data_IF_556552214135
#
_entry.id   IF_556552214135
#
_cell.length_a   1.000
_cell.length_b   1.000
_cell.length_c   1.000
_cell.angle_alpha   90.00
_cell.angle_beta   90.00
_cell.angle_gamma   90.00
#
_symmetry.space_group_name_H-M   'P 1'
#
loop_
_entity.id
_entity.type
_entity.pdbx_description
1 polymer ?
#
# COMPACT_ATOMS: atom_id res chain seq x y z
N UNK A 1 -24.79 2.50 24.14
CA UNK A 1 -24.88 1.43 23.28
C UNK A 1 -23.49 1.92 22.85
N UNK A 2 -23.07 0.86 21.75
CA UNK A 2 -21.30 1.44 20.93
C UNK A 2 -21.86 1.59 19.55
N UNK A 3 -21.32 2.34 18.93
CA UNK A 3 -21.43 2.66 17.26
C UNK A 3 -20.05 2.73 16.85
N UNK A 4 -20.49 2.54 15.40
CA UNK A 4 -19.06 2.57 14.56
C UNK A 4 -18.90 3.52 13.66
N UNK A 5 -17.90 4.17 14.45
CA UNK A 5 -17.92 5.39 13.09
C UNK A 5 -17.55 5.05 11.79
N UNK A 6 -16.91 4.15 11.36
CA UNK A 6 -17.04 3.76 10.09
C UNK A 6 -18.17 3.57 9.23
N UNK A 7 -19.13 2.83 9.91
CA UNK A 7 -20.23 2.17 8.97
C UNK A 7 -21.54 2.52 9.67
N UNK A 8 -21.97 3.09 10.93
CA UNK A 8 -22.75 3.55 11.48
C UNK A 8 -23.60 2.31 12.39
N UNK A 9 -23.12 1.08 12.21
CA UNK A 9 -23.69 0.01 12.75
C UNK A 9 -23.78 0.25 14.75
N UNK A 10 -24.62 0.27 15.00
CA UNK A 10 -25.25 0.33 16.72
C UNK A 10 -25.02 -1.38 16.94
N UNK A 11 -23.71 -1.27 18.54
CA UNK A 11 -23.79 -2.80 19.50
C UNK A 11 -24.28 -2.56 20.86
N UNK A 12 -25.28 -3.71 20.83
CA UNK A 12 -25.84 -3.65 22.51
C UNK A 12 -25.01 -4.37 23.44
N UNK A 13 -23.65 -5.02 22.92
CA UNK A 13 -22.91 -5.67 23.70
C UNK A 13 -21.81 -4.87 24.59
N UNK A 14 -21.38 -4.69 25.56
CA UNK A 14 -20.87 -4.22 26.19
C UNK A 14 -19.12 -4.30 26.52
N UNK A 15 -19.44 -5.92 26.36
CA UNK A 15 -17.91 -6.77 26.17
C UNK A 15 -17.17 -6.39 24.58
N UNK A 16 -18.08 -5.83 23.63
CA UNK A 16 -17.18 -5.74 22.43
C UNK A 16 -16.59 -4.11 21.87
N UNK A 17 -15.61 -4.12 21.65
CA UNK A 17 -14.56 -3.65 21.50
C UNK A 17 -14.51 -2.87 20.13
N UNK A 18 -14.92 -4.02 19.42
CA UNK A 18 -14.74 -4.16 17.94
C UNK A 18 -15.53 -3.76 16.98
N UNK A 19 -15.77 -3.47 16.26
CA UNK A 19 -17.02 -3.61 14.83
C UNK A 19 -16.70 -4.77 14.30
N UNK A 20 -18.00 -5.72 14.15
CA UNK A 20 -17.81 -7.13 13.74
C UNK A 20 -17.71 -7.17 12.00
N UNK A 21 -18.20 -5.85 11.09
CA UNK A 21 -17.49 -5.66 9.68
C UNK A 21 -16.55 -5.33 9.55
N UNK A 22 -16.07 -4.73 10.12
CA UNK A 22 -14.84 -3.79 9.56
C UNK A 22 -13.45 -3.51 10.64
N UNK A 23 -13.76 -3.94 12.19
CA UNK A 23 -13.04 -4.09 13.28
C UNK A 23 -12.63 -2.64 13.38
N UNK A 24 -12.98 -1.70 13.20
CA UNK A 24 -12.60 -0.69 13.45
C UNK A 24 -13.26 -0.92 14.90
N UNK A 25 -12.39 0.24 15.97
CA UNK A 25 -12.78 0.44 17.25
C UNK A 25 -14.12 0.66 17.21
N UNK A 26 -14.84 0.53 18.93
CA UNK A 26 -16.35 1.28 18.84
C UNK A 26 -16.19 2.41 19.70
N UNK A 27 -17.24 3.73 19.71
CA UNK A 27 -17.29 4.83 20.70
C UNK A 27 -18.51 4.31 21.53
N UNK A 28 -17.88 4.16 22.80
CA UNK A 28 -19.04 4.57 24.10
C UNK A 28 -19.53 5.49 23.72
N UNK A 29 -20.85 6.55 23.67
CA UNK A 29 -21.92 7.08 23.03
C UNK A 29 -21.49 7.07 25.05
N UNK A 30 -20.53 8.16 25.53
CA UNK A 30 -20.70 8.73 26.71
C UNK A 30 -22.02 9.33 27.34
N UNK A 31 -23.25 8.23 27.19
CA UNK A 31 -24.14 9.40 27.78
C UNK A 31 -24.17 10.03 28.53
N UNK A 32 -24.45 11.69 28.68
CA UNK A 32 -23.73 12.85 28.92
C UNK A 32 -25.07 13.00 30.24
N UNK A 33 -24.06 12.51 31.49
CA UNK A 33 -24.57 13.66 32.26
C UNK A 33 -23.94 14.31 32.28
N UNK A 34 -25.07 15.56 32.37
CA UNK A 34 -24.97 17.15 32.25
C UNK A 34 -23.91 17.46 33.02
N UNK A 35 -22.84 17.84 32.46
CA UNK A 35 -21.76 18.15 33.68
C UNK A 35 -22.32 19.75 33.67
N UNK A 36 -23.19 20.49 34.93
CA UNK A 36 -23.34 21.88 34.58
C UNK A 36 -22.00 22.62 34.97
N UNK A 37 -22.10 23.34 33.91
CA UNK A 37 -20.95 24.60 34.12
C UNK A 37 -20.85 25.29 35.49
N UNK A 38 -20.06 25.36 36.12
CA UNK A 38 -19.55 26.15 36.89
C UNK A 38 -18.95 27.51 36.57
N UNK A 39 -19.10 28.31 36.64
CA UNK A 39 -18.03 29.61 36.36
C UNK A 39 -16.59 29.85 36.92
N UNK A 40 -16.03 30.34 36.38
CA UNK A 40 -14.53 30.99 36.15
C UNK A 40 -14.36 31.45 37.48
N UNK A 41 -12.86 31.30 38.02
CA UNK A 41 -12.31 31.99 38.95
C UNK A 41 -12.03 30.95 40.44
N UNK A 42 -10.98 30.78 41.05
CA UNK A 42 -9.64 31.58 41.36
C UNK A 42 -8.56 30.37 41.52
N UNK A 43 -7.33 31.07 40.76
CA UNK A 43 -5.97 30.89 41.59
C UNK A 43 -6.21 30.09 43.00
N UNK A 44 -5.43 28.91 42.93
CA UNK A 44 -4.71 28.46 44.06
C UNK A 44 -3.98 27.47 44.38
N UNK A 45 -2.77 27.05 44.23
CA UNK A 45 -1.63 26.68 44.38
C UNK A 45 -2.24 25.96 46.13
N UNK A 46 -2.07 24.59 45.99
CA UNK A 46 -1.43 23.60 46.77
C UNK A 46 -0.83 22.51 46.55
N UNK A 47 0.48 22.34 47.38
CA UNK A 47 1.79 21.51 47.52
C UNK A 47 1.36 19.90 47.77
N UNK A 48 2.11 19.10 47.08
CA UNK A 48 2.24 18.13 48.01
C UNK A 48 0.92 16.63 47.66
N UNK A 49 1.57 15.11 47.19
CA UNK A 49 1.94 14.27 47.89
C UNK A 49 2.42 13.09 47.50
N UNK A 50 2.80 13.00 46.07
CA UNK A 50 2.38 11.44 45.10
C UNK A 50 3.73 10.56 45.61
N UNK A 51 4.02 9.28 45.98
CA UNK A 51 5.32 8.86 46.04
C UNK A 51 5.66 8.34 44.36
N UNK A 52 6.84 8.35 44.30
CA UNK A 52 7.86 8.59 43.20
C UNK A 52 8.22 6.63 43.24
N UNK A 53 8.21 6.24 42.17
CA UNK A 53 8.58 4.74 41.40
C UNK A 53 9.97 5.25 40.45
N UNK A 54 10.96 5.08 40.52
CA UNK A 54 11.50 5.04 39.60
C UNK A 54 11.75 5.01 38.60
N UNK A 55 11.69 6.31 37.40
CA UNK A 55 12.13 6.52 36.15
C UNK A 55 13.60 6.21 35.78
N UNK A 56 13.75 5.26 35.53
CA UNK A 56 15.05 4.75 34.95
C UNK A 56 15.73 6.00 33.75
N UNK A 57 16.43 7.24 34.05
CA UNK A 57 17.25 8.28 33.37
C UNK A 57 18.35 7.38 33.13
N UNK A 58 18.38 7.48 31.91
CA UNK A 58 19.52 6.73 30.90
C UNK A 58 20.21 8.61 30.79
N UNK A 59 21.05 8.94 31.23
CA UNK A 59 22.05 10.10 31.69
C UNK A 59 22.53 10.27 30.05
N UNK A 60 21.94 11.23 29.11
CA UNK A 60 22.68 12.13 27.93
C UNK A 60 24.05 12.66 29.00
N UNK A 61 25.20 11.94 28.76
CA UNK A 61 26.33 12.31 28.55
C UNK A 61 26.66 12.82 27.26
N UNK A 62 26.75 14.25 27.33
CA UNK A 62 27.23 15.22 26.63
C UNK A 62 28.68 14.80 26.41
N UNK A 63 29.60 13.98 25.85
CA UNK A 63 30.90 13.75 25.18
C UNK A 63 31.65 14.54 24.65
N UNK A 64 31.58 16.14 24.74
CA UNK A 64 32.04 17.00 23.99
C UNK A 64 33.86 16.54 23.71
N UNK A 65 34.37 15.72 23.00
CA UNK A 65 35.20 16.46 22.03
C UNK A 65 35.80 14.97 21.47
N UNK A 66 36.53 15.26 20.22
CA UNK A 66 36.98 14.08 19.30
C UNK A 66 36.14 13.23 18.15
N UNK A 67 36.87 14.07 16.95
CA UNK A 67 37.50 13.40 15.58
C UNK A 67 35.87 13.00 14.78
N UNK A 68 35.84 13.31 13.93
CA UNK A 68 36.31 13.86 12.56
C UNK A 68 35.03 14.35 11.83
N UNK A 69 35.95 15.68 11.31
CA UNK A 69 35.08 16.19 10.36
C UNK A 69 35.12 15.15 8.91
N UNK A 70 34.04 15.07 9.04
CA UNK A 70 33.88 14.68 7.68
C UNK A 70 32.90 15.22 6.85
N UNK A 71 33.51 16.27 5.83
CA UNK A 71 33.14 16.98 5.22
C UNK A 71 32.01 16.30 4.11
N UNK A 72 30.76 17.20 4.71
CA UNK A 72 29.24 16.07 3.33
C UNK A 72 29.40 17.00 2.05
N UNK A 73 30.09 15.95 1.27
CA UNK A 73 30.24 16.56 -0.28
C UNK A 73 28.99 17.35 -0.42
N UNK A 74 29.17 18.82 -0.61
CA UNK A 74 28.64 19.88 -1.25
C UNK A 74 28.08 19.39 -2.53
N UNK A 75 26.40 18.82 -2.31
CA UNK A 75 25.77 18.69 -4.42
C UNK A 75 26.50 19.40 -4.74
N UNK A 76 27.29 19.39 -6.17
CA UNK A 76 27.21 19.42 -7.21
C UNK A 76 25.92 19.66 -8.48
N UNK A 77 25.49 20.39 -8.14
CA UNK A 77 24.45 20.67 -9.01
C UNK A 77 24.15 19.82 -10.50
N UNK A 78 23.79 18.78 -10.19
CA UNK A 78 24.20 18.27 -12.03
C UNK A 78 23.62 19.10 -12.87
N UNK A 79 24.41 19.78 -13.89
CA UNK A 79 23.83 20.56 -15.19
C UNK A 79 23.11 19.60 -15.75
N UNK A 80 22.49 20.24 -16.45
CA UNK A 80 21.15 19.62 -17.73
C UNK A 80 21.91 19.33 -18.60
N UNK A 81 23.16 19.84 -19.12
CA UNK A 81 24.15 18.90 -19.85
C UNK A 81 24.52 17.67 -19.93
N UNK A 82 25.05 17.06 -18.71
CA UNK A 82 25.58 15.55 -18.04
C UNK A 82 23.88 14.84 -18.59
N UNK A 83 23.11 14.97 -18.47
CA UNK A 83 21.68 14.44 -19.07
C UNK A 83 21.83 13.94 -20.37
N UNK A 84 21.75 14.76 -21.68
CA UNK A 84 22.24 14.72 -22.82
C UNK A 84 22.93 14.45 -23.19
N UNK A 85 24.20 14.36 -22.74
CA UNK A 85 25.24 13.34 -23.30
C UNK A 85 25.05 11.93 -23.01
N UNK A 86 24.68 11.32 -22.16
CA UNK A 86 24.14 9.89 -21.81
C UNK A 86 23.13 9.76 -22.57
N UNK A 87 21.88 10.23 -23.30
CA UNK A 87 20.81 10.08 -24.02
C UNK A 87 21.31 9.69 -25.45
N UNK A 88 22.37 10.54 -25.56
CA UNK A 88 22.78 10.59 -26.93
C UNK A 88 23.86 9.07 -27.49
N UNK A 89 24.69 8.92 -26.12
CA UNK A 89 25.32 7.61 -26.03
C UNK A 89 24.68 6.50 -26.25
N UNK A 90 23.43 6.64 -25.48
CA UNK A 90 22.55 5.48 -25.63
C UNK A 90 21.76 5.06 -27.04
N UNK A 91 21.37 6.20 -27.41
CA UNK A 91 20.47 6.90 -28.93
C UNK A 91 21.71 5.89 -29.72
N UNK A 92 22.77 6.07 -29.65
CA UNK A 92 24.18 5.56 -30.67
C UNK A 92 23.91 4.16 -30.89
N UNK A 93 23.44 3.27 -29.11
CA UNK A 93 23.68 2.08 -29.25
C UNK A 93 22.73 1.69 -29.65
N UNK A 94 21.51 1.71 -29.33
CA UNK A 94 20.29 1.28 -29.07
C UNK A 94 19.80 1.43 -30.66
N UNK A 95 20.56 2.78 -31.18
CA UNK A 95 20.07 3.23 -33.07
C UNK A 95 20.88 1.63 -33.72
N UNK A 96 22.21 1.83 -33.42
CA UNK A 96 22.87 0.79 -33.71
C UNK A 96 22.34 -0.50 -34.03
N UNK A 97 21.54 -0.92 -32.95
CA UNK A 97 21.57 -2.37 -32.86
C UNK A 97 20.08 -2.09 -33.18
N UNK A 98 19.40 -1.42 -33.42
CA UNK A 98 18.02 -1.72 -33.99
C UNK A 98 18.52 -1.54 -36.07
N UNK A 99 19.65 -1.01 -36.43
CA UNK A 99 19.76 -0.73 -37.76
C UNK A 99 20.36 -2.05 -38.09
N UNK A 100 21.15 -2.72 -37.07
CA UNK A 100 22.15 -3.90 -37.39
C UNK A 100 20.76 -5.31 -37.36
N UNK A 101 19.78 -5.52 -36.66
CA UNK A 101 18.96 -5.93 -36.55
C UNK A 101 17.70 -5.62 -37.79
N UNK A 102 17.74 -4.89 -38.29
CA UNK A 102 16.53 -4.39 -38.87
C UNK A 102 17.49 -5.12 -40.72
N UNK A 103 19.00 -4.94 -40.51
CA UNK A 103 19.68 -5.52 -41.83
C UNK A 103 20.08 -7.21 -41.84
N UNK A 104 19.99 -7.35 -40.22
CA UNK A 104 20.26 -9.13 -40.41
C UNK A 104 18.68 -9.95 -40.41
N UNK A 105 17.55 -9.23 -40.34
CA UNK A 105 16.76 -9.78 -40.58
C UNK A 105 16.12 -9.37 -41.86
N UNK A 106 16.32 -8.63 -42.57
CA UNK A 106 16.21 -8.86 -44.00
C UNK A 106 17.34 -9.45 -44.79
N UNK A 107 18.21 -10.18 -44.23
CA UNK A 107 19.47 -10.76 -44.96
C UNK A 107 19.30 -12.57 -45.07
N UNK A 108 17.91 -12.76 -43.97
CA UNK A 108 17.23 -14.05 -44.02
C UNK A 108 16.74 -14.86 -44.90
N UNK A 109 16.43 -14.09 -46.46
CA UNK A 109 15.12 -14.50 -46.91
C UNK A 109 16.04 -14.74 -48.65
N UNK A 110 17.11 -15.54 -48.61
CA UNK A 110 17.33 -15.76 -49.83
C UNK A 110 19.14 -16.82 -49.55
N UNK A 111 18.49 -18.09 -49.69
CA UNK A 111 19.81 -18.64 -50.31
C UNK A 111 18.68 -19.91 -51.13
N UNK A 112 18.36 -19.49 -51.89
CA UNK A 112 18.50 -20.69 -53.57
C UNK A 112 18.50 -19.93 -54.77
N UNK A 113 19.96 -20.35 -55.24
CA UNK A 113 19.92 -20.57 -56.75
C UNK A 113 19.98 -19.83 -57.78
N UNK A 114 20.85 -19.62 -58.60
CA UNK A 114 21.02 -19.26 -60.05
C UNK A 114 20.38 -18.56 -60.84
N UNK A 115 21.30 -17.61 -61.52
CA UNK A 115 21.37 -17.35 -62.46
C UNK A 115 20.51 -16.41 -63.25
N UNK A 116 20.84 -15.55 -64.28
CA UNK A 116 19.64 -14.81 -65.33
C UNK A 116 19.47 -13.68 -65.18
N UNK A 117 19.63 -12.75 -66.37
CA UNK A 117 18.78 -11.59 -66.77
C UNK A 117 17.48 -10.56 -66.26
N UNK A 118 17.71 -9.11 -66.19
CA UNK A 118 16.37 -8.93 -66.82
C UNK A 118 16.05 -8.02 -66.11
N UNK A 119 15.79 -6.44 -66.03
CA UNK A 119 15.45 -5.16 -66.18
C UNK A 119 14.04 -5.18 -65.14
N UNK A 120 13.91 -3.98 -65.10
CA UNK A 120 12.66 -2.88 -64.47
C UNK A 120 11.88 -2.99 -64.05
N UNK A 121 11.67 -2.03 -62.98
CA UNK A 121 9.96 -0.87 -63.31
C UNK A 121 9.39 -0.81 -61.79
N UNK A 122 9.19 0.05 -60.90
CA UNK A 122 8.38 1.10 -60.48
C UNK A 122 7.73 0.61 -59.87
N UNK A 123 6.76 0.83 -58.41
CA UNK A 123 5.94 1.48 -57.97
C UNK A 123 5.24 1.29 -56.58
N UNK A 124 5.89 2.92 -56.32
CA UNK A 124 4.93 3.82 -54.77
C UNK A 124 3.86 2.67 -54.30
N UNK A 125 4.41 2.93 -52.77
CA UNK A 125 2.94 3.89 -51.96
C UNK A 125 2.96 3.03 -50.54
N UNK A 126 4.11 4.12 -49.57
CA UNK A 126 3.54 5.38 -48.70
C UNK A 126 2.70 4.82 -47.65
N UNK A 127 3.75 4.84 -46.40
CA UNK A 127 3.39 5.24 -45.18
C UNK A 127 2.36 6.31 -45.04
N UNK A 128 2.01 6.19 -43.48
CA UNK A 128 1.54 7.37 -43.12
C UNK A 128 0.96 7.23 -41.87
N UNK A 129 1.41 6.94 -40.04
CA UNK A 129 0.79 7.27 -38.78
C UNK A 129 2.22 8.26 -38.69
N UNK A 130 1.17 9.38 -38.49
CA UNK A 130 1.78 10.60 -37.40
C UNK A 130 0.86 11.06 -36.82
N UNK A 131 0.80 11.75 -35.60
CA UNK A 131 0.65 13.05 -35.20
C UNK A 131 0.36 12.21 -33.52
N UNK A 132 1.07 12.61 -32.74
CA UNK A 132 1.77 13.94 -32.63
C UNK A 132 0.30 15.01 -31.29
N UNK A 133 0.62 14.57 -30.23
CA UNK A 133 0.69 15.84 -29.12
C UNK A 133 -0.11 17.47 -29.13
N UNK A 134 -0.36 17.58 -28.30
CA UNK A 134 -0.15 19.18 -27.40
C UNK A 134 -1.91 19.18 -27.70
N UNK A 135 -2.37 19.59 -26.53
CA UNK A 135 -2.77 21.22 -25.93
C UNK A 135 -3.46 21.12 -24.70
N UNK A 136 -3.55 21.86 -23.44
CA UNK A 136 -3.96 22.69 -22.55
C UNK A 136 -4.13 24.16 -23.09
N UNK A 137 -4.68 25.13 -22.56
CA UNK A 137 -5.59 24.84 -21.59
C UNK A 137 -7.01 26.19 -21.61
N UNK A 138 -7.66 25.84 -20.56
CA UNK A 138 -8.74 26.88 -20.12
C UNK A 138 -9.91 26.64 -19.64
N UNK A 139 -10.77 27.11 -18.43
CA UNK A 139 -12.21 27.87 -17.93
C UNK A 139 -13.16 27.31 -18.51
N UNK A 140 -13.87 27.11 -16.89
CA UNK A 140 -15.18 27.65 -16.73
C UNK A 140 -16.45 27.02 -17.06
N UNK A 141 -17.08 26.02 -16.02
CA UNK A 141 -18.64 27.04 -15.94
C UNK A 141 -19.48 26.32 -14.86
N UNK A 142 -19.40 26.92 -13.97
CA UNK A 142 -20.50 26.63 -12.84
C UNK A 142 -22.06 26.53 -13.51
N UNK A 143 -22.92 25.49 -12.82
CA UNK A 143 -24.52 25.43 -12.74
C UNK A 143 -24.46 24.57 -11.83
N UNK A 144 -24.88 24.80 -10.20
CA UNK A 144 -25.81 25.48 -10.01
C UNK A 144 -27.44 25.06 -10.32
N UNK A 145 -28.04 24.62 -9.06
CA UNK A 145 -29.34 24.17 -9.01
C UNK A 145 -30.04 23.05 -9.64
N UNK A 146 -30.94 22.09 -8.93
CA UNK A 146 -31.92 21.93 -7.83
C UNK A 146 -32.36 21.14 -6.81
N UNK A 147 -33.17 20.89 -6.42
CA UNK A 147 -33.25 19.69 -5.26
C UNK A 147 -34.67 18.83 -5.50
N UNK A 148 -34.17 17.28 -4.62
CA UNK A 148 -35.90 17.14 -4.70
C UNK A 148 -35.43 15.76 -3.56
N UNK A 149 -36.50 15.01 -3.27
CA UNK A 149 -37.30 15.71 -1.90
C UNK A 149 -37.26 14.38 -1.26
N UNK A 150 -37.19 14.95 0.29
CA UNK A 150 -37.92 14.68 1.59
C UNK A 150 -38.88 13.27 1.03
N UNK A 151 -38.34 12.09 1.48
CA UNK A 151 -39.78 10.73 1.66
C UNK A 151 -38.71 9.64 2.84
N UNK A 152 -39.49 10.46 4.32
CA UNK A 152 -39.99 9.34 5.06
C UNK A 152 -41.55 9.03 5.00
N UNK A 153 -42.65 8.04 5.70
CA UNK A 153 -41.53 6.94 6.30
C UNK A 153 -42.67 5.88 6.02
N UNK A 154 -42.47 4.68 6.12
CA UNK A 154 -43.36 3.49 6.11
C UNK A 154 -42.89 2.51 6.79
N UNK A 155 -43.15 2.27 8.34
CA UNK A 155 -43.22 1.14 8.88
C UNK A 155 -43.60 -0.15 8.19
N UNK A 156 -42.96 -1.24 8.91
CA UNK A 156 -43.67 -3.07 7.84
C UNK A 156 -43.26 -3.62 9.45
N UNK A 157 -43.83 -3.85 10.18
CA UNK A 157 -44.60 -4.81 10.63
C UNK A 157 -43.51 -6.02 10.52
N UNK A 158 -42.85 -6.10 12.30
CA UNK A 158 -42.17 -7.68 12.83
C UNK A 158 -43.30 -8.39 12.60
N UNK A 159 -43.45 -9.86 12.31
CA UNK A 159 -43.75 -11.16 12.63
C UNK A 159 -43.00 -11.80 13.20
N UNK A 160 -43.37 -12.51 14.37
CA UNK A 160 -43.44 -13.92 14.77
C UNK A 160 -42.33 -14.19 15.66
N UNK A 161 -42.25 -14.29 16.64
CA UNK A 161 -41.68 -15.19 17.36
C UNK A 161 -42.01 -16.51 17.36
N UNK A 162 -41.13 -17.03 16.60
CA UNK A 162 -40.86 -18.68 16.55
C UNK A 162 -40.00 -19.25 17.57
N UNK A 163 -41.10 -19.99 18.42
CA UNK A 163 -40.58 -20.58 19.46
C UNK A 163 -39.33 -21.67 19.57
N UNK A 164 -38.33 -21.18 20.35
CA UNK A 164 -37.04 -21.40 20.71
C UNK A 164 -36.71 -23.20 20.83
N UNK A 165 -35.87 -23.84 20.01
CA UNK A 165 -36.40 -25.08 20.12
C UNK A 165 -34.96 -25.56 21.26
N UNK A 166 -35.32 -26.52 22.15
CA UNK A 166 -34.44 -27.17 23.53
C UNK A 166 -33.16 -27.17 23.00
N UNK A 167 -32.04 -26.75 24.04
CA UNK A 167 -30.84 -27.30 24.00
C UNK A 167 -30.41 -28.78 24.16
N UNK A 168 -30.13 -29.00 22.57
CA UNK A 168 -29.55 -30.39 21.78
C UNK A 168 -28.09 -30.37 22.61
N UNK A 169 -27.51 -30.88 23.74
CA UNK A 169 -26.55 -31.15 23.71
C UNK A 169 -24.87 -30.98 23.18
N UNK A 170 -24.48 -29.53 22.61
CA UNK A 170 -23.87 -29.74 21.89
C UNK A 170 -22.35 -30.36 21.98
N UNK A 171 -22.03 -31.42 21.32
CA UNK A 171 -20.90 -32.15 21.32
C UNK A 171 -19.71 -31.05 21.53
N UNK A 172 -18.97 -31.17 22.77
CA UNK A 172 -17.74 -30.27 22.60
C UNK A 172 -16.87 -30.44 21.65
N UNK A 173 -16.24 -29.33 20.81
CA UNK A 173 -15.52 -29.60 19.82
C UNK A 173 -14.09 -29.67 20.50
N UNK A 174 -13.85 -31.21 19.84
CA UNK A 174 -12.34 -31.75 19.62
C UNK A 174 -11.22 -30.58 19.34
N UNK A 175 -10.86 -30.41 20.48
CA UNK A 175 -9.10 -29.50 19.49
C UNK A 175 -8.70 -30.10 18.54
N UNK A 176 -9.64 -29.18 17.32
CA UNK A 176 -8.37 -29.67 16.12
C UNK A 176 -7.21 -28.89 16.31
N UNK A 177 -5.77 -29.63 15.77
CA UNK A 177 -4.75 -29.66 15.90
C UNK A 177 -4.28 -27.95 15.42
N UNK A 178 -4.62 -26.92 16.31
CA UNK A 178 -3.98 -25.95 15.33
C UNK A 178 -2.85 -26.04 14.46
N UNK A 179 -2.84 -26.01 13.11
CA UNK A 179 -1.63 -25.99 12.04
C UNK A 179 -0.99 -24.64 12.22
N UNK A 180 0.82 -25.21 12.66
CA UNK A 180 1.37 -24.42 12.84
C UNK A 180 1.75 -23.24 11.58
N UNK A 181 1.78 -21.94 11.67
CA UNK A 181 1.95 -20.76 10.65
C UNK A 181 3.20 -20.90 10.40
N UNK A 182 2.89 -21.05 8.88
CA UNK A 182 4.04 -21.03 7.59
C UNK A 182 4.74 -20.06 7.90
N UNK A 183 6.19 -19.95 8.40
CA UNK A 183 6.56 -18.88 8.29
C UNK A 183 7.53 -19.02 6.84
N UNK A 184 7.44 -17.44 6.25
CA UNK A 184 7.95 -16.76 4.81
C UNK A 184 9.57 -16.52 5.02
N UNK A 185 10.21 -16.41 4.36
CA UNK A 185 11.69 -15.34 4.07
C UNK A 185 11.49 -14.48 2.96
N UNK A 186 11.97 -13.32 2.74
CA UNK A 186 12.10 -12.17 1.66
C UNK A 186 13.40 -12.69 0.52
N UNK A 187 12.96 -12.80 -0.73
CA UNK A 187 13.77 -13.19 -1.70
C UNK A 187 13.30 -12.28 -3.01
N UNK A 188 14.58 -12.35 -3.65
CA UNK A 188 14.45 -11.83 -5.15
C UNK A 188 14.77 -10.22 -5.24
N UNK A 189 14.66 -9.30 -3.71
CA UNK A 189 15.17 -8.04 -3.54
C UNK A 189 16.73 -8.06 -3.23
N UNK A 190 17.17 -7.25 -4.09
CA UNK A 190 18.60 -7.23 -4.28
C UNK A 190 19.77 -6.41 -2.99
N UNK A 191 20.36 -6.98 -3.18
CA UNK A 191 21.25 -6.06 -1.69
C UNK A 191 21.16 -4.59 -1.45
N UNK A 192 20.98 -4.29 -0.80
CA UNK A 192 20.89 -2.77 -0.25
C UNK A 192 19.67 -2.34 -0.54
N UNK A 193 18.55 -3.10 -1.20
CA UNK A 193 17.02 -2.64 -1.45
C UNK A 193 16.41 -3.02 -0.36
N UNK A 194 15.07 -2.70 -0.35
CA UNK A 194 13.90 -3.23 0.61
C UNK A 194 13.08 -3.80 0.12
N UNK A 195 12.30 -4.40 0.54
CA UNK A 195 10.53 -5.12 0.22
C UNK A 195 9.79 -4.24 0.91
N UNK A 196 9.11 -3.25 0.69
CA UNK A 196 8.06 -2.29 1.28
C UNK A 196 6.55 -2.80 1.28
N UNK A 197 6.25 -2.52 3.14
CA UNK A 197 4.96 -3.06 2.95
C UNK A 197 3.66 -1.95 3.05
N UNK A 198 2.44 -2.20 2.22
CA UNK A 198 2.06 -1.49 1.58
C UNK A 198 0.31 -1.25 2.62
N UNK A 199 -0.25 0.02 2.53
CA UNK A 199 -1.56 -0.23 3.45
C UNK A 199 -2.57 -1.01 2.49
N UNK A 200 -2.27 -1.42 1.35
CA UNK A 200 -3.41 -1.64 0.79
C UNK A 200 -2.85 -2.42 -0.68
N UNK A 201 -3.37 -3.61 -1.43
CA UNK A 201 -2.84 -4.25 -2.22
C UNK A 201 -2.53 -3.17 -3.76
N UNK A 202 -1.30 -3.37 -4.03
CA UNK A 202 -0.64 -2.44 -5.60
C UNK A 202 -0.79 -1.06 -4.95
N UNK A 203 -0.45 -0.51 -3.83
CA UNK A 203 -0.33 0.84 -3.64
C UNK A 203 1.28 1.01 -3.19
N UNK A 204 1.54 1.88 -4.51
CA UNK A 204 3.21 1.87 -4.44
C UNK A 204 3.27 3.19 -4.23
N UNK A 205 2.10 4.27 -3.64
CA UNK A 205 2.90 5.53 -3.01
C UNK A 205 3.00 5.82 -1.75
N UNK A 206 2.00 5.06 -0.84
CA UNK A 206 2.33 5.01 0.64
C UNK A 206 2.80 3.86 1.01
N UNK A 207 3.99 4.11 2.29
CA UNK A 207 4.69 2.99 2.64
C UNK A 207 3.89 2.51 4.37
N UNK A 208 4.00 1.92 4.63
CA UNK A 208 3.46 1.34 6.19
C UNK A 208 4.61 0.47 6.67
N UNK A 209 5.51 -0.01 6.07
CA UNK A 209 6.87 -0.50 7.05
C UNK A 209 7.99 -1.23 5.51
N UNK A 210 8.85 -1.11 5.93
CA UNK A 210 9.84 -1.94 5.27
C UNK A 210 10.70 -2.99 5.39
N UNK A 211 11.15 -4.04 4.86
CA UNK A 211 11.37 -5.58 4.66
C UNK A 211 13.30 -5.78 4.46
N UNK A 212 14.03 -5.93 5.17
CA UNK A 212 15.43 -5.90 4.32
C UNK A 212 15.31 -7.28 3.53
N UNK A 213 16.12 -7.70 2.64
CA UNK A 213 16.48 -8.68 1.96
C UNK A 213 17.10 -9.93 2.37
N UNK A 214 16.48 -11.11 2.34
CA UNK A 214 16.75 -12.23 2.98
C UNK A 214 15.95 -12.44 4.33
N UNK A 215 15.27 -11.07 4.87
CA UNK A 215 14.54 -11.41 6.60
C UNK A 215 13.30 -12.05 6.35
N UNK A 216 13.82 -12.87 7.63
CA UNK A 216 12.69 -14.60 7.91
C UNK A 216 11.50 -13.91 9.01
N UNK A 217 10.85 -14.79 9.16
CA UNK A 217 9.99 -14.50 10.07
C UNK A 217 8.45 -13.56 9.55
N UNK A 218 8.50 -13.74 8.10
CA UNK A 218 6.94 -13.04 7.36
C UNK A 218 6.25 -14.07 7.63
N UNK A 219 5.16 -13.52 8.48
CA UNK A 219 4.14 -14.52 8.56
C UNK A 219 2.72 -13.90 7.65
N UNK A 220 2.51 -15.03 6.93
CA UNK A 220 1.00 -14.60 5.75
C UNK A 220 -0.07 -15.16 6.70
N UNK A 221 -1.15 -14.09 6.47
CA UNK A 221 -2.27 -13.70 7.59
C UNK A 221 -3.85 -13.94 6.83
N UNK A 222 -3.48 -14.17 5.58
CA UNK A 222 -4.94 -13.88 4.88
C UNK A 222 -4.68 -14.24 3.48
N UNK A 223 -5.85 -14.62 2.67
CA UNK A 223 -5.87 -14.80 1.30
C UNK A 223 -5.38 -13.81 0.74
N UNK A 224 -4.56 -13.93 -0.65
CA UNK A 224 -4.09 -13.20 -1.43
C UNK A 224 -5.15 -12.54 -2.31
N UNK A 225 -4.80 -10.97 -3.32
CA UNK A 225 -5.54 -9.93 -4.06
C UNK A 225 -4.74 -9.96 -5.35
N UNK A 226 -5.29 -10.51 -6.38
CA UNK A 226 -4.68 -9.89 -7.64
C UNK A 226 -5.44 -8.45 -8.00
N UNK A 227 -4.06 -7.70 -8.14
CA UNK A 227 -3.95 -6.46 -8.99
C UNK A 227 -3.18 -6.34 -10.17
N UNK A 228 -3.93 -5.91 -11.42
CA UNK A 228 -2.92 -6.49 -12.66
C UNK A 228 -2.42 -7.97 -12.50
N UNK A 229 -1.14 -8.02 -13.23
CA UNK A 229 -0.35 -8.91 -12.92
C UNK A 229 0.28 -9.77 -11.76
N UNK A 230 -0.06 -8.96 -11.00
CA UNK A 230 0.87 -9.06 -9.51
C UNK A 230 -0.28 -9.55 -8.35
N UNK A 231 0.49 -10.45 -7.73
CA UNK A 231 -0.60 -11.55 -6.07
C UNK A 231 -0.42 -10.68 -5.36
N UNK A 232 -0.81 -9.83 -4.48
CA UNK A 232 -0.72 -9.14 -2.96
C UNK A 232 -1.15 -9.89 -2.47
N UNK A 233 -0.22 -10.21 -1.10
CA UNK A 233 -1.01 -11.08 0.09
C UNK A 233 -0.56 -10.31 1.54
N UNK A 234 -1.38 -10.24 2.27
CA UNK A 234 -1.00 -9.57 4.05
C UNK A 234 -0.66 -10.83 4.90
N UNK A 235 0.10 -9.56 4.88
CA UNK A 235 1.47 -10.20 6.00
C UNK A 235 1.20 -9.61 7.75
N UNK A 236 2.18 -9.87 8.71
CA UNK A 236 2.67 -9.26 9.68
C UNK A 236 4.45 -9.98 9.83
N UNK A 237 5.13 -9.18 9.72
CA UNK A 237 6.35 -8.88 10.39
C UNK A 237 7.18 -7.74 11.01
N UNK A 238 7.34 -8.95 12.15
CA UNK A 238 7.92 -7.25 13.23
C UNK A 238 6.60 -7.00 13.95
N UNK A 239 5.62 -7.11 14.19
CA UNK A 239 4.31 -6.21 14.87
C UNK A 239 4.08 -5.55 13.27
N UNK A 240 4.24 -5.53 13.09
CA UNK A 240 3.88 -4.87 11.40
C UNK A 240 3.14 -5.44 10.57
N UNK A 241 1.99 -4.79 10.54
CA UNK A 241 0.39 -5.62 9.26
C UNK A 241 0.28 -4.66 8.00
N UNK A 242 0.75 -5.59 7.43
CA UNK A 242 0.20 -4.66 5.45
C UNK A 242 0.36 -6.03 4.45
N UNK A 243 0.50 -4.93 3.13
CA UNK A 243 0.44 -5.95 1.83
C UNK A 243 1.99 -6.23 1.66
N UNK A 244 2.09 -7.00 1.38
CA UNK A 244 3.67 -7.16 0.17
C UNK A 244 3.29 -7.94 -1.15
N UNK A 245 4.21 -7.66 -2.33
CA UNK A 245 3.87 -8.57 -3.42
C UNK A 245 4.12 -10.01 -3.16
N UNK A 246 3.96 -11.10 -3.42
CA UNK A 246 3.80 -12.65 -3.30
C UNK A 246 5.24 -13.08 -3.78
N UNK A 247 5.48 -12.22 -4.87
CA UNK A 247 6.54 -12.73 -5.79
C UNK A 247 8.13 -12.71 -4.91
N UNK A 248 8.02 -12.01 -3.59
CA UNK A 248 9.23 -11.54 -3.17
C UNK A 248 9.06 -12.57 -1.36
N UNK A 249 8.25 -13.43 -1.94
CA UNK A 249 8.46 -14.49 -0.16
C UNK A 249 8.58 -15.40 -1.04
N UNK A 250 9.49 -16.13 -0.42
CA UNK A 250 10.18 -17.50 -0.63
C UNK A 250 9.88 -18.24 1.00
N UNK A 251 9.35 -19.58 1.21
CA UNK A 251 9.51 -20.67 2.29
C UNK A 251 10.60 -20.57 2.38
N UNK A 252 10.36 -20.19 4.65
CA UNK A 252 11.49 -20.53 5.39
C UNK A 252 11.49 -21.84 5.68
N UNK A 253 12.62 -22.22 5.92
CA UNK A 253 12.85 -23.62 6.63
C UNK A 253 12.68 -23.50 7.96
N UNK A 254 11.62 -24.23 8.16
CA UNK A 254 11.37 -23.60 10.00
C UNK A 254 12.29 -25.19 10.51
#
# INVERSE_FOLDING_TARGET
>A
MKECPKCGNTYTDKTLSFCLSDGSILIEEATGEKTEILPEGIISTTEEHQPSLPTRQSNLITDENLVKSVESPKGAGVSPFWLLSTFALMGIIFGGAVVAWILYTNSSSRTETAADGGEKNVSSAQTTNSTTNTESPQDGKSTENEPVPDVLPTVSKSPSATKSPRPTKTPRPTKSPTPKPKSYKVVGVKAGDVLYIRPKPGNLKVVAGKIPPGASGVRIVGGGKRVGKSIWVPIVYKGKRGWVNRRYLGRSAD
#
